data_IF_269915682418
#
_entry.id   IF_269915682418
#
_cell.length_a   1.000
_cell.length_b   1.000
_cell.length_c   1.000
_cell.angle_alpha   90.00
_cell.angle_beta   90.00
_cell.angle_gamma   90.00
#
_symmetry.space_group_name_H-M   'P 1'
#
loop_
_entity.id
_entity.type
_entity.pdbx_description
1 polymer ?
#
# COMPACT_ATOMS: atom_id res chain seq x y z
N UNK A 1 18.63 5.44 19.34
CA UNK A 1 17.39 6.27 19.09
C UNK A 1 16.78 5.38 17.81
N UNK A 2 15.83 4.08 18.09
CA UNK A 2 15.66 3.53 16.63
C UNK A 2 14.40 4.68 16.14
N UNK A 3 14.81 5.20 15.14
CA UNK A 3 13.46 6.28 13.97
C UNK A 3 12.84 5.49 12.79
N UNK A 4 12.16 5.40 13.09
CA UNK A 4 10.98 4.59 12.29
C UNK A 4 10.69 6.09 11.27
N UNK A 5 11.13 5.72 10.51
CA UNK A 5 10.97 6.35 9.30
C UNK A 5 9.23 6.57 9.01
N UNK A 6 8.63 7.35 8.54
CA UNK A 6 7.41 7.58 7.66
C UNK A 6 7.50 7.98 6.84
N UNK A 7 6.64 7.04 5.67
CA UNK A 7 6.94 7.61 4.04
C UNK A 7 5.71 7.58 3.75
N UNK A 8 5.00 8.63 3.54
CA UNK A 8 3.65 8.66 2.95
C UNK A 8 3.59 8.52 1.15
N UNK A 9 2.65 7.59 1.03
CA UNK A 9 2.09 7.01 -0.37
C UNK A 9 0.83 7.94 -0.86
N UNK A 10 0.78 8.70 -1.56
CA UNK A 10 -0.18 9.61 -2.17
C UNK A 10 -0.44 8.57 -3.87
N UNK A 11 -1.95 8.61 -4.33
CA UNK A 11 -2.64 8.41 -5.29
C UNK A 11 -1.57 7.23 -5.62
N UNK A 12 -2.07 6.26 -4.52
CA UNK A 12 -2.55 5.17 -5.08
C UNK A 12 -3.57 4.39 -4.78
N UNK A 13 -3.80 3.01 -5.10
CA UNK A 13 -4.77 2.16 -4.83
C UNK A 13 -5.86 2.63 -3.94
N UNK A 14 -5.83 2.58 -2.79
CA UNK A 14 -6.27 2.85 -1.91
C UNK A 14 -7.09 4.59 -2.32
N UNK A 15 -5.87 5.69 -2.58
CA UNK A 15 -6.34 6.75 -2.97
C UNK A 15 -7.29 6.99 -4.65
N UNK A 16 -8.22 6.02 -4.81
CA UNK A 16 -8.60 5.59 -6.22
C UNK A 16 -7.85 6.39 -7.08
N UNK A 17 -6.77 6.06 -7.41
CA UNK A 17 -5.53 6.58 -8.52
C UNK A 17 -6.03 6.24 -9.97
N UNK A 18 -7.12 5.35 -10.34
CA UNK A 18 -7.84 4.87 -11.57
C UNK A 18 -8.88 5.62 -11.56
N UNK A 19 -9.25 6.48 -10.96
CA UNK A 19 -10.36 7.38 -11.10
C UNK A 19 -10.08 8.95 -10.91
N UNK A 20 -8.54 9.16 -10.42
CA UNK A 20 -8.50 10.37 -10.47
C UNK A 20 -8.22 11.28 -11.95
N UNK A 21 -8.91 12.35 -11.95
CA UNK A 21 -8.28 13.14 -13.51
C UNK A 21 -6.80 14.07 -12.73
N UNK A 22 -5.68 14.37 -13.99
CA UNK A 22 -4.94 14.87 -13.56
C UNK A 22 -4.84 15.98 -13.35
N UNK A 23 -5.56 16.78 -12.95
CA UNK A 23 -5.95 18.15 -12.12
C UNK A 23 -6.10 17.80 -10.58
N UNK A 24 -6.51 16.89 -9.94
CA UNK A 24 -7.22 16.60 -8.23
C UNK A 24 -5.94 15.59 -8.69
N UNK A 25 -5.02 14.79 -9.31
CA UNK A 25 -3.65 14.11 -8.86
C UNK A 25 -3.00 15.27 -8.93
N UNK A 26 -2.80 16.11 -9.41
CA UNK A 26 -1.42 17.27 -9.22
C UNK A 26 -1.81 18.30 -7.66
N UNK A 27 -3.43 17.96 -7.45
CA UNK A 27 -3.82 19.03 -6.05
C UNK A 27 -3.52 18.23 -4.96
N UNK A 28 -3.85 16.54 -5.14
CA UNK A 28 -3.35 15.85 -4.01
C UNK A 28 -1.77 16.01 -3.18
N UNK A 29 -1.25 16.10 -4.52
CA UNK A 29 0.12 16.38 -4.30
C UNK A 29 0.90 17.69 -3.25
N UNK A 30 0.38 18.69 -4.24
CA UNK A 30 0.75 20.07 -3.77
C UNK A 30 -0.13 20.19 -2.50
N UNK A 31 -1.44 20.09 -1.95
CA UNK A 31 -1.68 20.39 -1.26
C UNK A 31 -1.09 19.26 0.34
N UNK A 32 -0.52 17.98 0.18
CA UNK A 32 0.67 17.24 0.81
C UNK A 32 1.95 18.34 0.99
N UNK A 33 2.59 18.97 -0.27
CA UNK A 33 3.96 19.24 -0.04
C UNK A 33 3.73 20.99 0.86
N UNK A 34 2.41 21.55 0.26
CA UNK A 34 2.10 22.52 1.39
C UNK A 34 2.10 22.13 3.18
N UNK A 35 1.42 21.47 3.10
CA UNK A 35 1.64 21.04 4.46
C UNK A 35 2.85 19.97 5.66
N UNK A 36 3.26 19.44 4.40
CA UNK A 36 4.76 18.59 4.58
C UNK A 36 6.26 18.79 3.51
N UNK A 37 6.41 20.00 3.59
CA UNK A 37 7.51 20.25 2.30
C UNK A 37 8.90 19.15 2.00
N UNK A 38 9.29 18.68 2.99
CA UNK A 38 10.62 17.98 3.37
C UNK A 38 10.50 16.53 3.21
N UNK A 39 8.88 16.25 3.41
CA UNK A 39 9.22 14.85 3.98
C UNK A 39 8.87 13.90 2.42
N UNK A 40 9.78 12.47 2.35
CA UNK A 40 9.53 12.26 1.61
C UNK A 40 8.50 11.25 1.09
N UNK A 41 7.78 11.55 -0.20
CA UNK A 41 6.42 10.90 -1.06
C UNK A 41 6.62 9.64 -1.77
N UNK A 42 5.95 8.42 -1.96
CA UNK A 42 6.08 7.66 -3.23
C UNK A 42 4.24 7.84 -3.54
N UNK A 43 4.57 8.82 -5.01
CA UNK A 43 3.18 8.74 -5.86
C UNK A 43 3.00 7.66 -6.41
N UNK A 44 1.84 7.26 -6.57
CA UNK A 44 1.34 6.20 -7.41
C UNK A 44 1.05 6.24 -9.07
N UNK A 45 1.27 6.04 -9.74
CA UNK A 45 1.54 6.14 -11.37
C UNK A 45 1.30 5.17 -11.89
N UNK A 46 -0.25 5.30 -12.98
CA UNK A 46 -1.34 4.32 -13.71
C UNK A 46 -1.62 4.89 -14.88
N UNK A 47 -1.62 3.92 -16.29
CA UNK A 47 -2.39 4.20 -17.50
C UNK A 47 -3.02 5.51 -17.06
N UNK A 48 -3.37 6.01 -18.16
CA UNK A 48 -4.17 7.25 -17.50
C UNK A 48 -5.42 7.15 -19.38
N UNK A 49 -6.14 7.33 -19.17
CA UNK A 49 -7.00 7.36 -20.63
C UNK A 49 -6.81 5.88 -21.34
N UNK A 50 -6.70 5.20 -20.50
CA UNK A 50 -6.90 3.67 -21.48
C UNK A 50 -7.96 2.81 -21.43
N UNK A 51 -8.69 3.23 -22.63
CA UNK A 51 -10.16 2.61 -23.00
C UNK A 51 -9.70 2.13 -24.14
N UNK A 52 -8.53 1.79 -25.39
CA UNK A 52 -8.16 1.28 -26.14
C UNK A 52 -7.67 -0.15 -25.56
N UNK A 53 -7.56 -1.19 -26.38
CA UNK A 53 -7.62 -2.57 -26.59
C UNK A 53 -5.98 -2.85 -26.02
N UNK A 54 -4.72 -2.07 -26.88
CA UNK A 54 -3.60 -2.16 -26.92
C UNK A 54 -2.59 -1.05 -25.62
N UNK A 55 -1.74 -1.67 -25.25
CA UNK A 55 -1.30 -0.97 -24.32
C UNK A 55 -0.33 -0.07 -24.97
N UNK A 56 -0.09 1.11 -24.14
CA UNK A 56 0.79 2.38 -25.01
C UNK A 56 1.98 2.43 -23.50
N UNK A 57 2.96 2.27 -23.71
CA UNK A 57 3.67 2.94 -22.08
C UNK A 57 3.25 4.51 -22.20
N UNK A 58 3.07 5.39 -23.13
CA UNK A 58 2.70 7.08 -22.78
C UNK A 58 2.02 7.20 -21.81
N UNK A 59 0.88 6.20 -21.79
CA UNK A 59 -0.58 6.27 -20.75
C UNK A 59 -0.01 6.80 -19.55
N UNK A 60 1.14 6.43 -18.95
CA UNK A 60 1.82 6.63 -17.32
C UNK A 60 2.19 7.99 -17.37
N UNK A 61 2.62 8.42 -18.62
CA UNK A 61 3.36 9.84 -19.07
C UNK A 61 2.44 11.04 -17.75
N UNK A 62 1.26 11.33 -18.20
CA UNK A 62 0.69 12.27 -17.27
C UNK A 62 0.84 12.11 -15.80
N UNK A 63 0.61 11.10 -15.19
CA UNK A 63 1.03 11.22 -14.02
C UNK A 63 2.51 11.61 -13.36
N UNK A 64 3.25 10.62 -14.38
CA UNK A 64 5.09 10.59 -14.35
C UNK A 64 5.40 12.01 -14.25
N UNK A 65 4.65 12.78 -15.14
CA UNK A 65 5.40 14.19 -15.60
C UNK A 65 4.77 14.61 -14.25
N UNK A 66 4.34 14.76 -13.89
CA UNK A 66 3.31 15.72 -12.73
C UNK A 66 3.82 15.15 -11.30
N UNK A 67 4.04 14.08 -10.94
CA UNK A 67 4.71 13.91 -9.61
C UNK A 67 6.06 13.91 -9.83
N UNK A 68 7.06 14.07 -10.85
CA UNK A 68 7.80 14.42 -10.82
C UNK A 68 8.93 16.03 -11.02
N UNK A 69 7.60 16.77 -10.97
CA UNK A 69 7.60 18.01 -10.70
C UNK A 69 8.11 18.50 -9.29
N UNK A 70 8.04 17.39 -8.56
CA UNK A 70 7.47 17.73 -6.81
C UNK A 70 9.11 17.46 -6.07
N UNK A 71 10.05 17.56 -5.47
CA UNK A 71 11.10 17.41 -4.53
C UNK A 71 10.73 16.33 -3.74
N UNK A 72 11.64 15.87 -3.26
CA UNK A 72 11.76 14.43 -2.54
C UNK A 72 10.55 13.23 -2.77
N UNK A 73 10.14 13.27 -4.49
CA UNK A 73 9.69 12.07 -4.72
C UNK A 73 10.15 10.90 -5.26
N UNK A 74 9.55 9.75 -5.03
CA UNK A 74 9.15 8.53 -5.40
C UNK A 74 8.43 7.87 -6.41
N UNK A 75 8.66 7.61 -7.60
CA UNK A 75 7.53 6.75 -8.25
C UNK A 75 6.76 5.65 -7.68
N UNK A 76 5.44 4.80 -7.91
CA UNK A 76 5.54 3.70 -7.50
C UNK A 76 4.29 3.10 -9.22
N UNK A 77 4.67 2.55 -9.69
CA UNK A 77 4.24 2.04 -10.89
C UNK A 77 3.27 0.68 -11.21
N UNK A 78 2.17 1.54 -10.96
CA UNK A 78 1.08 0.98 -10.51
C UNK A 78 0.75 -0.28 -11.80
N UNK A 79 -0.04 -1.42 -11.35
CA UNK A 79 -0.27 -2.13 -12.39
C UNK A 79 -1.62 -1.25 -13.55
N UNK A 80 -1.63 -2.03 -14.77
CA UNK A 80 -3.37 -1.82 -15.65
C UNK A 80 -3.47 -2.90 -15.99
N UNK A 81 -5.08 -2.96 -16.16
CA UNK A 81 -5.61 -3.98 -17.28
C UNK A 81 -5.11 -4.49 -18.09
N UNK A 82 -4.64 -3.29 -19.24
CA UNK A 82 -3.58 -3.37 -20.24
C UNK A 82 -2.52 -4.10 -20.42
N UNK A 83 -1.76 -3.66 -19.08
CA UNK A 83 -0.71 -4.19 -18.81
C UNK A 83 -0.59 -5.55 -18.09
N UNK A 84 -0.81 -5.70 -17.59
CA UNK A 84 -1.33 -7.76 -17.14
C UNK A 84 -1.77 -8.32 -18.62
N UNK A 85 -2.74 -8.00 -19.43
CA UNK A 85 -3.30 -9.06 -20.50
C UNK A 85 -1.71 -9.61 -21.68
N UNK A 86 -0.71 -8.51 -21.47
CA UNK A 86 0.31 -8.34 -21.87
C UNK A 86 0.98 -9.77 -21.44
N UNK A 87 1.63 -10.88 -22.27
CA UNK A 87 2.64 -11.94 -21.94
C UNK A 87 3.57 -11.49 -21.41
N UNK A 88 4.32 -12.68 -20.26
CA UNK A 88 5.03 -11.82 -19.94
C UNK A 88 6.40 -11.07 -19.99
N UNK A 89 7.07 -11.80 -21.52
CA UNK A 89 8.44 -10.80 -22.15
C UNK A 89 8.07 -9.54 -22.28
N UNK A 90 6.53 -8.88 -23.08
CA UNK A 90 6.00 -8.15 -23.21
C UNK A 90 5.57 -7.44 -22.68
N UNK A 91 5.47 -7.41 -21.23
CA UNK A 91 5.11 -6.83 -20.05
C UNK A 91 6.28 -6.39 -19.23
N UNK A 92 7.57 -7.53 -19.39
CA UNK A 92 8.65 -6.99 -19.20
C UNK A 92 8.78 -5.40 -19.84
N UNK A 93 8.84 -5.57 -21.68
CA UNK A 93 9.54 -4.72 -22.10
C UNK A 93 8.76 -3.44 -22.11
N UNK A 94 7.10 -3.24 -22.09
CA UNK A 94 6.52 -2.34 -21.24
C UNK A 94 6.74 -1.63 -19.65
N UNK A 95 7.33 -2.25 -19.19
CA UNK A 95 7.52 -1.46 -17.92
C UNK A 95 9.11 -1.16 -17.98
N UNK A 96 9.77 -1.59 -19.43
CA UNK A 96 11.27 -0.69 -19.15
C UNK A 96 10.98 0.49 -20.22
N UNK A 97 9.92 0.53 -21.41
CA UNK A 97 9.54 1.57 -21.70
C UNK A 97 8.69 2.90 -21.33
N UNK A 98 7.61 2.36 -20.37
CA UNK A 98 7.33 3.53 -19.10
C UNK A 98 8.88 3.78 -18.35
N UNK A 99 9.83 3.12 -17.73
CA UNK A 99 11.06 3.02 -16.72
C UNK A 99 11.72 4.46 -17.81
N UNK A 100 11.64 4.19 -19.24
CA UNK A 100 12.54 5.28 -20.04
C UNK A 100 12.42 6.75 -19.01
N UNK A 101 10.40 7.17 -19.50
CA UNK A 101 10.23 8.12 -19.13
C UNK A 101 10.19 8.71 -17.36
N UNK A 102 10.97 7.91 -16.22
CA UNK A 102 11.09 8.23 -14.80
C UNK A 102 12.22 8.35 -15.21
N UNK A 103 12.51 9.94 -14.25
CA UNK A 103 13.46 10.58 -13.45
C UNK A 103 13.77 10.29 -12.18
N UNK A 104 13.25 9.94 -11.92
CA UNK A 104 13.71 9.49 -10.16
C UNK A 104 13.41 7.97 -9.51
N UNK A 105 13.28 7.76 -8.30
CA UNK A 105 13.50 6.24 -8.05
C UNK A 105 12.19 5.95 -8.21
N UNK A 106 12.41 4.91 -8.46
CA UNK A 106 10.95 3.98 -8.54
C UNK A 106 10.51 2.48 -8.05
N UNK A 107 9.63 2.49 -7.41
CA UNK A 107 9.15 1.43 -6.90
C UNK A 107 7.70 0.13 -7.93
N UNK A 108 8.32 -0.95 -8.39
CA UNK A 108 7.48 -1.92 -9.08
C UNK A 108 6.38 -2.38 -8.21
N UNK A 109 4.89 -2.06 -8.30
CA UNK A 109 3.80 -3.08 -7.64
C UNK A 109 3.02 -4.07 -8.23
N UNK A 110 3.52 -4.87 -7.43
CA UNK A 110 2.68 -6.47 -8.01
C UNK A 110 1.74 -6.45 -7.06
N UNK A 111 -0.22 -6.17 -7.45
CA UNK A 111 -1.23 -6.86 -7.37
C UNK A 111 -1.90 -8.04 -7.68
N UNK A 112 -2.53 -8.56 -6.83
CA UNK A 112 -3.02 -10.11 -6.77
C UNK A 112 -4.85 -9.76 -7.37
N UNK A 113 -5.04 -10.64 -7.31
CA UNK A 113 -6.71 -10.88 -8.10
C UNK A 113 -7.45 -10.57 -7.03
N UNK A 114 -7.11 -11.05 -5.49
CA UNK A 114 -7.94 -10.91 -4.51
C UNK A 114 -8.51 -9.20 -4.66
N UNK A 115 -7.78 -8.36 -5.07
CA UNK A 115 -7.72 -7.05 -5.02
C UNK A 115 -8.48 -6.34 -6.44
N UNK A 116 -8.47 -7.10 -7.26
CA UNK A 116 -8.70 -6.42 -8.60
C UNK A 116 -8.69 -8.02 -9.77
N UNK A 117 -9.66 -8.46 -10.73
CA UNK A 117 -10.07 -9.79 -10.83
C UNK A 117 -8.67 -9.75 -11.91
N UNK A 118 -8.36 -8.67 -12.95
CA UNK A 118 -7.53 -8.65 -14.06
C UNK A 118 -5.84 -8.41 -13.92
N UNK A 119 -5.87 -8.72 -12.23
CA UNK A 119 -4.20 -8.77 -12.00
C UNK A 119 -3.42 -9.95 -12.37
N UNK A 120 -2.01 -9.77 -12.47
CA UNK A 120 -1.21 -10.65 -12.44
C UNK A 120 -0.26 -10.40 -12.04
N UNK A 121 0.25 -11.58 -10.54
CA UNK A 121 1.53 -11.07 -10.44
C UNK A 121 2.62 -11.39 -11.25
N UNK A 122 3.89 -10.75 -10.81
CA UNK A 122 5.26 -10.63 -11.22
C UNK A 122 5.39 -12.34 -11.55
N UNK A 123 6.23 -12.74 -12.65
CA UNK A 123 7.07 -13.79 -12.82
C UNK A 123 8.42 -13.53 -11.93
N UNK A 124 8.51 -15.03 -11.30
CA UNK A 124 10.33 -14.42 -10.69
C UNK A 124 11.28 -14.14 -11.26
N UNK A 125 11.02 -14.26 -12.82
CA UNK A 125 12.35 -13.63 -13.56
C UNK A 125 12.13 -12.04 -14.10
N UNK A 126 10.36 -11.78 -14.20
CA UNK A 126 10.57 -10.55 -14.46
C UNK A 126 10.63 -9.72 -13.58
N UNK A 127 10.26 -9.96 -12.43
CA UNK A 127 10.65 -9.17 -10.90
C UNK A 127 12.16 -9.18 -10.70
N UNK A 128 12.92 -10.01 -11.31
CA UNK A 128 14.57 -10.17 -11.03
C UNK A 128 14.93 -9.03 -12.35
N UNK A 129 14.53 -8.96 -13.52
CA UNK A 129 15.20 -8.06 -14.15
C UNK A 129 14.69 -6.56 -13.89
N UNK A 130 13.43 -6.54 -13.69
CA UNK A 130 12.95 -5.58 -13.05
C UNK A 130 14.07 -4.68 -12.32
N UNK A 131 14.29 -5.30 -11.12
CA UNK A 131 14.71 -4.96 -9.71
C UNK A 131 16.44 -4.88 -9.94
N UNK A 132 16.81 -5.12 -11.08
CA UNK A 132 17.88 -4.98 -11.74
C UNK A 132 18.09 -3.68 -12.99
N UNK A 133 17.36 -3.34 -12.69
CA UNK A 133 17.17 -1.68 -13.35
C UNK A 133 17.14 -0.73 -12.85
N UNK A 134 18.42 0.10 -13.13
CA UNK A 134 18.77 1.19 -12.54
C UNK A 134 18.03 2.19 -11.54
N UNK A 135 17.39 2.60 -12.15
CA UNK A 135 15.86 3.32 -11.38
C UNK A 135 14.81 2.51 -10.67
N UNK A 136 14.82 1.21 -10.66
CA UNK A 136 14.00 0.45 -9.95
C UNK A 136 14.67 0.22 -7.93
N UNK A 137 13.96 1.23 -7.31
CA UNK A 137 14.85 0.70 -5.96
C UNK A 137 14.35 -0.03 -5.00
N UNK A 138 12.93 -0.50 -5.77
CA UNK A 138 12.25 -1.73 -4.85
C UNK A 138 10.78 -2.19 -5.46
N UNK A 139 9.74 -3.12 -4.68
CA UNK A 139 8.82 -3.91 -4.83
C UNK A 139 7.80 -3.56 -3.56
N UNK A 140 6.61 -3.36 -4.30
CA UNK A 140 5.35 -3.50 -3.26
C UNK A 140 4.54 -4.59 -4.00
N UNK A 141 4.38 -5.40 -3.07
CA UNK A 141 3.33 -6.85 -3.05
C UNK A 141 2.15 -6.59 -2.44
N UNK A 142 0.94 -6.58 -3.02
CA UNK A 142 -0.21 -6.09 -2.13
C UNK A 142 -1.24 -7.74 -2.67
N UNK A 143 -1.12 -8.70 -1.54
CA UNK A 143 -1.68 -9.80 -1.65
C UNK A 143 -2.42 -10.05 0.12
N UNK A 144 -3.51 -11.12 0.32
CA UNK A 144 -3.69 -11.50 1.05
C UNK A 144 -3.67 -13.00 1.69
N UNK A 145 -2.27 -13.21 1.18
CA UNK A 145 -2.07 -14.91 1.32
C UNK A 145 -0.45 -14.70 1.46
N UNK A 146 -0.29 -14.60 2.99
CA UNK A 146 1.04 -14.82 3.75
C UNK A 146 1.93 -15.78 3.15
N UNK A 147 1.66 -17.14 2.52
CA UNK A 147 2.85 -17.28 1.45
C UNK A 147 3.32 -16.46 0.32
N UNK A 148 2.50 -15.93 -0.27
CA UNK A 148 2.63 -15.02 -1.75
C UNK A 148 3.91 -14.48 -0.99
N UNK A 149 3.63 -13.34 0.10
CA UNK A 149 4.33 -12.65 0.45
C UNK A 149 5.51 -13.15 0.93
N UNK A 150 5.94 -14.30 1.81
CA UNK A 150 6.82 -15.01 2.05
C UNK A 150 8.08 -15.59 1.29
N UNK A 151 7.21 -16.04 0.40
CA UNK A 151 8.13 -16.07 -1.57
C UNK A 151 8.73 -15.12 -1.91
N UNK A 152 7.80 -13.67 -2.10
CA UNK A 152 8.27 -12.45 -2.63
C UNK A 152 9.28 -11.51 -2.12
N UNK A 153 9.24 -11.76 -0.81
CA UNK A 153 10.75 -11.45 0.30
C UNK A 153 12.05 -12.60 0.54
N UNK A 154 11.71 -13.53 0.03
CA UNK A 154 12.79 -14.43 0.14
C UNK A 154 13.32 -14.46 -1.32
N UNK A 155 12.63 -14.10 -2.24
CA UNK A 155 13.01 -13.91 -3.54
C UNK A 155 14.21 -12.61 -3.65
N UNK A 156 13.54 -11.64 -3.31
CA UNK A 156 13.93 -10.35 -3.21
C UNK A 156 15.50 -10.54 -2.48
N UNK A 157 15.58 -10.98 -1.31
CA UNK A 157 16.35 -11.04 -0.50
C UNK A 157 17.89 -12.14 -1.32
N UNK A 158 17.08 -12.61 -1.99
CA UNK A 158 17.81 -14.07 -3.02
C UNK A 158 18.34 -13.03 -3.64
N UNK A 159 17.94 -11.96 -4.49
CA UNK A 159 18.24 -11.15 -5.49
C UNK A 159 19.75 -10.71 -4.98
N UNK A 160 20.30 -10.49 -4.26
CA UNK A 160 21.14 -9.56 -3.74
C UNK A 160 22.00 -8.23 -4.19
N UNK A 161 20.47 -7.77 -4.36
CA UNK A 161 20.12 -6.03 -5.48
C UNK A 161 20.17 -5.25 -3.91
N UNK A 162 20.23 -4.15 -4.68
CA UNK A 162 19.25 -3.27 -3.14
C UNK A 162 18.38 -2.93 -3.56
N UNK A 163 17.20 -3.65 -3.39
CA UNK A 163 16.23 -3.72 -3.58
C UNK A 163 15.24 -4.10 -2.59
N UNK A 164 14.49 -2.98 -2.08
CA UNK A 164 13.43 -2.63 -1.04
C UNK A 164 12.37 -3.56 -1.40
N UNK A 165 11.97 -4.94 -0.90
CA UNK A 165 11.07 -5.53 -0.57
C UNK A 165 9.83 -4.99 0.25
N UNK A 166 8.56 -4.51 -0.14
CA UNK A 166 7.95 -3.70 0.63
C UNK A 166 6.15 -4.51 0.54
N UNK A 167 5.98 -5.20 1.94
CA UNK A 167 4.31 -4.88 2.28
C UNK A 167 3.67 -4.31 1.91
N UNK A 168 2.91 -4.60 0.95
CA UNK A 168 1.47 -3.65 0.21
C UNK A 168 0.54 -4.33 1.59
N UNK A 169 0.77 -5.20 1.93
CA UNK A 169 -0.71 -6.36 2.73
C UNK A 169 -0.53 -5.79 3.84
N UNK A 170 -1.83 -5.14 4.50
CA UNK A 170 -1.78 -5.26 5.73
C UNK A 170 -1.88 -6.43 6.43
N UNK A 171 -2.66 -7.84 6.07
CA UNK A 171 -2.52 -8.74 6.35
C UNK A 171 -1.10 -9.55 7.11
N UNK A 172 -0.08 -8.82 5.90
CA UNK A 172 1.56 -9.48 6.45
C UNK A 172 2.32 -8.73 7.37
N UNK A 173 1.81 -7.29 8.11
CA UNK A 173 2.07 -6.39 9.19
C UNK A 173 3.37 -7.70 9.87
N UNK A 174 2.56 -7.96 10.66
CA UNK A 174 3.72 -9.06 11.90
C UNK A 174 4.62 -9.97 10.98
N UNK A 175 4.59 -10.36 9.71
CA UNK A 175 5.43 -10.77 9.17
C UNK A 175 6.49 -9.90 8.42
N UNK A 176 5.85 -9.17 7.94
CA UNK A 176 6.79 -7.67 6.98
C UNK A 176 8.29 -7.57 8.77
N UNK A 177 7.38 -6.74 9.83
CA UNK A 177 8.18 -6.66 10.86
C UNK A 177 9.06 -7.52 11.01
N UNK A 178 9.13 -8.78 11.21
CA UNK A 178 10.06 -10.04 11.36
C UNK A 178 10.79 -10.45 10.65
N UNK A 179 10.35 -9.79 9.42
CA UNK A 179 11.37 -10.01 8.28
C UNK A 179 12.26 -8.82 8.10
N UNK A 180 12.21 -7.73 9.04
CA UNK A 180 12.62 -6.01 8.68
C UNK A 180 12.30 -5.71 7.58
N UNK A 181 11.39 -5.79 7.04
CA UNK A 181 10.63 -5.61 5.65
C UNK A 181 10.06 -4.35 5.83
N UNK A 182 9.86 -2.81 5.29
CA UNK A 182 9.31 -1.80 4.88
C UNK A 182 7.74 -2.38 4.95
N UNK A 183 6.60 -1.34 5.38
CA UNK A 183 5.39 -1.51 4.97
C UNK A 183 4.88 -0.29 4.21
N UNK A 184 4.28 -0.57 3.40
CA UNK A 184 3.42 0.84 2.39
C UNK A 184 2.01 0.15 2.22
N UNK A 185 1.36 0.21 4.07
CA UNK A 185 0.03 -0.24 3.84
C UNK A 185 -1.11 0.67 3.42
N UNK A 186 -2.26 0.43 3.01
CA UNK A 186 -3.64 1.33 2.79
C UNK A 186 -4.26 1.56 4.13
N UNK A 187 -4.83 0.73 4.52
CA UNK A 187 -5.64 0.25 5.41
C UNK A 187 -5.29 0.72 6.96
N UNK A 188 -4.02 0.01 7.57
CA UNK A 188 -3.17 -0.19 8.13
C UNK A 188 -2.77 1.23 8.86
N UNK A 189 -3.04 2.28 8.11
CA UNK A 189 -2.97 3.73 8.62
C UNK A 189 -3.84 4.35 9.68
N UNK A 190 -5.24 3.58 10.03
CA UNK A 190 -5.77 3.34 10.96
C UNK A 190 -5.38 3.11 12.34
N UNK A 191 -3.98 2.07 11.97
CA UNK A 191 -3.53 1.24 13.34
C UNK A 191 -2.03 1.91 13.57
N UNK A 192 -1.45 2.71 12.31
CA UNK A 192 -0.40 3.03 12.54
C UNK A 192 0.45 3.44 14.24
N UNK A 193 -0.39 3.86 14.81
CA UNK A 193 0.31 4.25 16.28
C UNK A 193 0.90 2.84 16.78
N UNK A 194 -0.05 1.18 16.95
CA UNK A 194 -0.08 0.39 17.32
C UNK A 194 1.20 -0.78 16.38
N UNK A 195 1.15 -0.38 15.21
CA UNK A 195 2.37 -1.01 14.03
C UNK A 195 3.74 -0.61 14.81
N UNK A 196 3.88 0.85 14.72
CA UNK A 196 4.91 1.76 15.14
C UNK A 196 5.33 1.04 16.69
N UNK A 197 4.48 1.05 17.55
CA UNK A 197 4.51 0.25 18.94
C UNK A 197 5.17 -0.99 18.65
N UNK A 198 4.38 -1.91 18.04
CA UNK A 198 4.99 -3.45 17.69
C UNK A 198 6.30 -3.46 17.19
N UNK A 199 6.39 -2.43 16.50
CA UNK A 199 8.20 -2.52 15.68
C UNK A 199 9.14 -2.47 16.70
N UNK A 200 8.69 -1.32 17.21
CA UNK A 200 9.64 -0.86 18.41
C UNK A 200 10.09 -2.06 19.70
N UNK A 201 8.97 -2.43 20.02
CA UNK A 201 9.04 -3.60 20.67
C UNK A 201 9.29 -4.94 20.53
N UNK A 202 9.86 -5.15 18.73
CA UNK A 202 10.28 -6.14 18.36
C UNK A 202 11.71 -5.41 18.12
N UNK A 203 12.03 -4.00 18.17
CA UNK A 203 13.81 -4.12 17.70
C UNK A 203 14.31 -4.08 19.09
N UNK A 204 13.60 -3.08 20.15
CA UNK A 204 14.25 -2.90 21.38
C UNK A 204 14.24 -3.97 22.52
N UNK A 205 13.46 -5.28 21.77
CA UNK A 205 13.67 -6.83 22.95
C UNK A 205 15.20 -7.63 21.98
N UNK A 206 15.64 -6.97 20.72
CA UNK A 206 16.59 -6.75 20.23
C UNK A 206 17.89 -8.12 20.16
N UNK A 207 17.01 -9.32 20.56
CA UNK A 207 17.74 -10.69 20.76
C UNK A 207 16.93 -11.76 19.51
N UNK A 208 16.35 -11.24 18.70
CA UNK A 208 15.51 -12.36 17.84
C UNK A 208 14.76 -12.89 18.70
N UNK A 209 14.38 -13.18 19.77
CA UNK A 209 13.38 -13.78 20.55
C UNK A 209 12.02 -13.30 20.46
N UNK A 210 11.16 -14.55 20.24
CA UNK A 210 9.24 -13.81 20.32
C UNK A 210 8.81 -13.15 21.43
N UNK A 211 8.65 -12.13 21.34
CA UNK A 211 8.23 -10.96 22.25
C UNK A 211 6.38 -11.35 22.25
N UNK A 212 6.04 -11.82 23.21
CA UNK A 212 4.49 -12.29 23.44
C UNK A 212 3.58 -10.77 23.85
N UNK A 213 4.52 -9.34 23.53
CA UNK A 213 3.87 -8.45 23.64
C UNK A 213 3.39 -7.88 22.66
N UNK A 214 4.68 -7.80 21.82
CA UNK A 214 4.80 -7.69 20.58
C UNK A 214 3.32 -8.00 19.44
N UNK A 215 3.48 -9.85 20.18
CA UNK A 215 2.41 -10.32 19.24
C UNK A 215 1.04 -10.52 19.51
N UNK A 216 1.16 -9.75 21.03
CA UNK A 216 -0.82 -9.64 20.84
C UNK A 216 -0.98 -8.20 20.64
N UNK A 217 0.10 -7.29 20.48
CA UNK A 217 -0.30 -5.93 19.59
C UNK A 217 -0.88 -6.29 17.64
N UNK A 218 0.25 -7.14 17.34
CA UNK A 218 -0.27 -7.58 16.03
C UNK A 218 -1.47 -8.07 15.83
N UNK A 219 -2.11 -9.06 17.03
CA UNK A 219 -3.15 -10.12 16.52
C UNK A 219 -4.31 -8.45 17.07
N UNK A 220 -3.89 -8.04 17.89
CA UNK A 220 -5.20 -6.78 17.71
C UNK A 220 -5.50 -6.14 16.51
N UNK A 221 -4.03 -6.03 15.83
CA UNK A 221 -3.96 -5.08 14.34
C UNK A 221 -4.68 -6.13 13.32
N UNK A 222 -4.16 -7.20 13.25
CA UNK A 222 -4.65 -8.26 12.19
C UNK A 222 -6.31 -8.68 12.16
N UNK A 223 -6.86 -8.65 13.83
CA UNK A 223 -8.22 -8.58 14.23
C UNK A 223 -9.16 -7.69 13.27
N UNK A 224 -8.23 -5.77 13.22
CA UNK A 224 -9.13 -5.48 12.45
C UNK A 224 -9.06 -5.41 11.31
N UNK A 225 -7.55 -6.01 10.77
CA UNK A 225 -7.11 -5.55 9.30
C UNK A 225 -8.47 -6.99 8.50
N UNK A 226 -8.39 -8.10 9.38
CA UNK A 226 -9.26 -9.44 8.90
C UNK A 226 -10.68 -8.66 8.94
N UNK A 227 -11.31 -7.62 9.03
CA UNK A 227 -12.41 -7.48 8.95
C UNK A 227 -12.38 -6.49 7.61
N UNK A 228 -11.65 -5.25 7.82
CA UNK A 228 -11.01 -4.27 6.98
C UNK A 228 -11.50 -5.01 5.35
N UNK A 229 -10.67 -5.81 5.40
CA UNK A 229 -9.94 -6.71 4.22
C UNK A 229 -10.91 -8.29 3.58
N UNK A 230 -12.04 -8.42 4.61
CA UNK A 230 -13.02 -9.44 4.31
C UNK A 230 -13.47 -9.86 2.40
N UNK A 231 -13.65 -10.68 2.52
CA UNK A 231 -13.98 -11.15 0.88
C UNK A 231 -15.75 -11.18 1.07
N UNK A 232 -15.59 -10.81 -0.05
CA UNK A 232 -17.18 -10.30 -0.35
C UNK A 232 -17.11 -12.01 -0.89
N UNK A 233 -18.79 -11.95 -1.09
CA UNK A 233 -19.20 -13.67 -1.76
C UNK A 233 -18.80 -13.67 -3.37
N UNK A 234 -18.41 -13.11 -3.88
CA UNK A 234 -17.42 -12.94 -4.85
C UNK A 234 -15.74 -13.45 -4.87
N UNK A 235 -15.10 -13.22 -3.69
CA UNK A 235 -13.76 -13.59 -3.48
C UNK A 235 -13.19 -12.34 -3.49
N UNK A 236 -13.47 -10.62 -3.61
CA UNK A 236 -12.94 -10.07 -3.84
C UNK A 236 -13.07 -9.39 -2.37
N UNK A 237 -11.65 -8.52 -2.60
CA UNK A 237 -11.32 -7.35 -1.33
C UNK A 237 -11.59 -6.02 -1.58
N UNK A 238 -11.63 -5.58 -2.96
CA UNK A 238 -12.03 -4.50 -3.47
C UNK A 238 -13.09 -3.65 -2.60
N UNK A 239 -14.25 -3.71 -1.72
CA UNK A 239 -14.59 -2.92 -0.69
C UNK A 239 -13.86 -2.87 0.66
N UNK A 240 -12.48 -3.09 0.28
CA UNK A 240 -11.60 -2.92 1.97
C UNK A 240 -11.86 -0.95 1.84
N UNK A 241 -11.55 -0.38 0.96
CA UNK A 241 -11.89 1.60 1.27
C UNK A 241 -12.80 2.14 1.49
N UNK A 242 -14.06 1.64 1.36
CA UNK A 242 -15.12 1.78 2.07
C UNK A 242 -15.22 0.86 3.96
N UNK A 243 -14.63 0.18 4.29
CA UNK A 243 -14.21 -0.57 5.68
C UNK A 243 -13.22 0.69 5.96
N UNK A 244 -12.09 1.14 5.36
CA UNK A 244 -11.10 1.62 6.21
C UNK A 244 -11.80 3.48 6.13
N UNK A 245 -12.61 3.46 5.60
CA UNK A 245 -13.33 4.89 5.58
C UNK A 245 -14.03 5.46 7.09
N UNK A 246 -14.99 3.76 6.94
CA UNK A 246 -15.87 3.80 8.20
C UNK A 246 -14.89 3.67 9.65
N UNK A 247 -13.51 2.92 9.28
CA UNK A 247 -12.50 3.29 10.45
C UNK A 247 -12.18 4.47 10.80
N UNK A 248 -11.87 5.16 9.76
CA UNK A 248 -11.27 6.90 10.26
C UNK A 248 -12.45 7.78 10.43
N UNK A 249 -13.86 7.44 9.86
CA UNK A 249 -14.99 8.31 10.43
C UNK A 249 -14.98 7.93 11.96
N UNK A 250 -14.80 6.82 12.12
CA UNK A 250 -14.69 6.24 13.88
C UNK A 250 -13.96 7.11 14.93
N UNK A 251 -12.69 6.79 13.86
CA UNK A 251 -12.01 7.83 15.00
C UNK A 251 -11.42 9.39 14.71
N UNK A 252 -12.57 9.85 13.94
CA UNK A 252 -12.90 11.43 14.06
C UNK A 252 -11.98 11.95 13.26
N UNK A 253 -11.71 11.37 12.32
CA UNK A 253 -10.13 11.55 11.19
C UNK A 253 -10.80 11.81 9.62
N UNK A 254 -11.70 12.03 9.00
CA UNK A 254 -12.67 12.18 8.37
C UNK A 254 -14.17 12.35 8.86
N UNK A 255 -15.01 12.94 8.38
CA UNK A 255 -16.16 13.33 8.22
C UNK A 255 -17.31 12.40 8.00
N UNK A 256 -17.09 11.44 7.00
CA UNK A 256 -18.01 10.12 6.43
C UNK A 256 -17.35 9.26 5.80
N UNK A 257 -17.94 8.46 6.28
CA UNK A 257 -17.04 7.27 5.50
C UNK A 257 -17.89 6.83 3.58
N UNK A 258 -17.86 8.06 3.55
CA UNK A 258 -19.01 7.80 1.48
C UNK A 258 -17.91 7.97 0.51
N UNK A 259 -17.97 6.96 -0.02
CA UNK A 259 -17.21 6.40 -0.89
C UNK A 259 -16.60 7.04 -1.94
N UNK A 260 -15.78 6.76 -3.37
CA UNK A 260 -15.83 7.35 -4.35
C UNK A 260 -17.03 7.09 -5.11
N UNK A 261 -18.16 7.51 -5.73
CA UNK A 261 -19.64 7.33 -6.60
C UNK A 261 -19.26 6.25 -7.66
N UNK A 262 -18.11 6.24 -8.39
CA UNK A 262 -17.96 5.64 -9.18
C UNK A 262 -16.98 3.80 -8.95
N UNK A 263 -17.24 3.97 -7.42
CA UNK A 263 -16.44 2.77 -7.08
C UNK A 263 -17.60 1.77 -7.20
N UNK A 264 -17.42 0.70 -7.90
CA UNK A 264 -18.35 -0.33 -7.73
C UNK A 264 -18.40 -1.29 -6.60
N UNK A 265 -18.01 -1.69 -5.54
CA UNK A 265 -17.15 -2.42 -5.02
C UNK A 265 -17.93 -1.45 -3.14
N UNK A 266 -19.13 -1.72 -2.89
CA UNK A 266 -19.71 -1.12 -1.61
C UNK A 266 -19.87 -2.48 -0.69
N UNK A 267 -19.61 -1.71 0.73
CA UNK A 267 -20.08 -2.90 1.86
C UNK A 267 -21.26 -2.94 2.23
N UNK A 268 -22.05 -3.70 2.92
CA UNK A 268 -23.51 -3.44 3.35
C UNK A 268 -23.77 -2.00 4.08
N UNK A 269 -24.90 -1.74 4.65
CA UNK A 269 -25.25 -0.48 5.66
C UNK A 269 -24.99 -0.67 6.64
N UNK A 270 -24.79 -1.75 7.33
CA UNK A 270 -24.43 -2.36 8.93
C UNK A 270 -22.95 -1.68 9.46
N UNK A 271 -22.13 -1.40 7.76
CA UNK A 271 -20.63 -1.63 7.68
C UNK A 271 -19.67 -0.92 8.90
N UNK A 272 -20.20 0.51 9.10
CA UNK A 272 -19.84 0.79 10.48
C UNK A 272 -20.13 0.59 11.95
N UNK A 273 -21.12 -0.24 11.96
CA UNK A 273 -21.45 -0.94 13.03
C UNK A 273 -20.66 -2.01 12.93
N UNK A 274 -20.20 -2.85 11.69
CA UNK A 274 -19.04 -3.39 11.96
C UNK A 274 -18.01 -3.49 12.42
N UNK A 275 -17.17 -1.96 11.54
CA UNK A 275 -16.24 -1.71 11.84
C UNK A 275 -15.88 -1.17 13.11
N UNK A 276 -16.91 -0.73 13.98
CA UNK A 276 -16.86 -0.81 15.64
C UNK A 276 -16.48 -1.18 15.93
N UNK A 277 -16.78 -2.47 15.71
CA UNK A 277 -16.51 -4.13 16.64
C UNK A 277 -15.78 -4.43 16.46
N UNK A 278 -15.02 -4.20 15.16
CA UNK A 278 -13.34 -4.61 15.26
C UNK A 278 -12.56 -3.96 15.48
N UNK A 279 -12.57 -2.44 15.02
CA UNK A 279 -11.94 -1.32 16.33
C UNK A 279 -11.72 -1.43 17.78
N UNK A 280 -12.77 -2.08 18.47
CA UNK A 280 -12.64 -2.25 19.56
C UNK A 280 -11.64 -2.84 20.19
N UNK A 281 -10.62 -3.99 19.52
CA UNK A 281 -9.63 -4.52 20.13
C UNK A 281 -8.72 -4.12 20.00
N UNK A 282 -8.09 -3.35 19.35
CA UNK A 282 -7.07 -2.07 18.80
C UNK A 282 -7.17 -0.61 19.62
N UNK A 283 -7.97 -0.43 19.89
CA UNK A 283 -8.38 0.78 20.97
C UNK A 283 -8.30 0.27 22.35
N UNK A 284 -8.52 -0.68 23.15
CA UNK A 284 -8.52 -1.25 24.23
C UNK A 284 -6.93 -1.94 24.42
N UNK A 285 -6.18 -2.26 23.02
CA UNK A 285 -4.70 -2.75 23.38
C UNK A 285 -3.66 -1.17 23.34
N UNK A 286 -3.94 0.27 22.87
CA UNK A 286 -3.27 1.38 22.54
C UNK A 286 -3.67 1.60 23.88
N UNK A 287 -4.47 1.86 24.54
CA UNK A 287 -4.99 2.24 25.75
C UNK A 287 -4.34 1.72 27.30
N UNK A 288 -4.25 0.26 26.79
CA UNK A 288 -3.23 -0.94 27.68
C UNK A 288 -1.85 -0.59 27.43
N UNK A 289 -1.08 0.15 26.42
CA UNK A 289 0.66 0.34 26.18
C UNK A 289 0.29 2.46 26.53
N UNK A 290 -0.91 2.66 26.80
CA UNK A 290 -0.03 3.98 26.87
C UNK A 290 -0.33 5.29 25.68
N UNK A 291 -0.47 4.15 24.37
CA UNK A 291 -0.73 4.79 23.26
C UNK A 291 -1.57 5.96 23.12
N UNK A 292 -1.49 7.57 22.97
CA UNK A 292 -2.51 8.64 23.08
C UNK A 292 -4.09 7.99 21.78
N UNK A 293 -4.88 8.61 22.51
CA UNK A 293 -6.63 8.16 21.54
C UNK A 293 -6.23 8.95 20.28
N UNK A 294 -6.56 8.82 19.10
CA UNK A 294 -6.59 9.74 18.21
C UNK A 294 -6.93 11.13 18.00
N UNK A 295 -8.15 10.70 19.14
CA UNK A 295 -8.41 12.21 20.07
C UNK A 295 -7.49 13.05 20.73
N UNK A 296 -6.62 12.56 20.74
CA UNK A 296 -5.64 13.38 21.43
C UNK A 296 -4.53 14.36 20.44
N UNK A 297 -4.24 13.61 19.57
CA UNK A 297 -3.36 13.87 18.45
C UNK A 297 -3.52 14.91 17.37
N UNK A 298 -5.26 15.16 17.59
CA UNK A 298 -5.74 16.18 16.86
C UNK A 298 -5.05 17.62 17.19
#
# INVERSE_FOLDING_TARGET
EYQIEIVFVLNADTGYIFNLSTELYREVIQRFRNLFPDHKIICGTTAHGAEAEIFQPDWYRPHLEIAQQFQNVEVMLMTSRQLNVLGPEKRRDAYFAILEHVEVPAIVHALEPSFVPWATPFEPWLLRELAGHEKVTGGKISTLEEPHFLYWTAMCQDLGLDFAPHSGDDYGIASAIRMGQPSLIGAGVSACPLICAAKRMWIEDGDGRFDTRAYKVFEAIQSLEDAVFRLDENGSAAAYKQSTAAVLELLGLIDSHEIHPDCPDRRPADELSRMKEALARPVRMAESLGIPSFEEIK
#
